data_IF_610306874722
#
_entry.id   IF_610306874722
#
_cell.length_a   1.000
_cell.length_b   1.000
_cell.length_c   1.000
_cell.angle_alpha   90.00
_cell.angle_beta   90.00
_cell.angle_gamma   90.00
#
_symmetry.space_group_name_H-M   'P 1'
#
loop_
_entity.id
_entity.type
_entity.pdbx_description
1 polymer ?
#
# COMPACT_ATOMS: atom_id res chain seq x y z
N UNK A 1 -14.87 -19.60 13.08
CA UNK A 1 -13.65 -20.84 12.64
C UNK A 1 -12.64 -20.55 11.53
N UNK A 2 -11.22 -20.49 12.34
CA UNK A 2 -10.46 -20.24 11.10
C UNK A 2 -10.03 -21.31 10.53
N UNK A 3 -9.86 -21.75 9.35
CA UNK A 3 -9.70 -23.04 9.11
C UNK A 3 -8.08 -23.24 8.49
N UNK A 4 -8.28 -24.76 9.66
CA UNK A 4 -6.64 -24.63 9.94
C UNK A 4 -5.35 -24.29 9.67
N UNK A 5 -5.60 -24.07 7.55
CA UNK A 5 -4.41 -23.74 7.02
C UNK A 5 -4.81 -22.75 6.19
N UNK A 6 -5.31 -21.09 7.39
CA UNK A 6 -5.39 -20.04 6.59
C UNK A 6 -3.86 -19.51 7.64
N UNK A 7 -3.43 -19.04 6.17
CA UNK A 7 -1.90 -18.21 5.93
C UNK A 7 -2.13 -17.03 6.97
N UNK A 8 -1.02 -16.89 8.09
CA UNK A 8 -1.14 -15.54 9.02
C UNK A 8 -1.34 -14.44 8.01
N UNK A 9 -2.27 -13.46 8.59
CA UNK A 9 -2.47 -11.88 8.17
C UNK A 9 -0.80 -11.58 7.64
N UNK A 10 -0.69 -10.76 6.48
CA UNK A 10 0.17 -10.26 6.17
C UNK A 10 0.17 -8.59 6.89
N UNK A 11 1.51 -7.71 7.01
CA UNK A 11 1.34 -7.28 7.74
C UNK A 11 1.76 -5.87 6.51
N UNK A 12 0.95 -4.82 6.65
CA UNK A 12 1.19 -3.61 5.78
C UNK A 12 1.15 -2.16 6.75
N UNK A 13 2.00 -1.35 6.37
CA UNK A 13 2.91 -0.32 7.34
C UNK A 13 2.58 1.06 6.36
N UNK A 14 1.37 1.53 6.60
CA UNK A 14 1.40 3.21 5.98
C UNK A 14 1.94 4.61 7.02
N UNK A 15 2.82 4.63 6.71
CA UNK A 15 3.62 6.04 6.71
C UNK A 15 3.19 7.23 6.69
N UNK A 16 2.82 7.70 5.54
CA UNK A 16 2.38 9.31 5.13
C UNK A 16 1.49 9.99 6.20
N UNK A 17 1.87 10.56 6.45
CA UNK A 17 1.12 11.41 7.98
C UNK A 17 -0.38 11.75 7.07
N UNK A 18 -0.56 12.38 5.96
CA UNK A 18 -1.35 12.53 5.40
C UNK A 18 -2.65 11.34 5.27
N UNK A 19 -2.47 10.32 5.55
CA UNK A 19 -3.31 9.25 5.26
C UNK A 19 -3.97 8.81 6.17
N UNK A 20 -3.74 9.45 7.08
CA UNK A 20 -3.75 8.86 8.94
C UNK A 20 -5.62 9.11 9.07
N UNK A 21 -6.34 10.22 8.45
CA UNK A 21 -7.56 10.59 8.93
C UNK A 21 -8.35 9.83 7.84
N UNK A 22 -8.03 9.54 6.17
CA UNK A 22 -8.44 8.13 5.47
C UNK A 22 -8.50 6.67 5.74
N UNK A 23 -7.16 6.32 6.35
CA UNK A 23 -6.89 5.07 6.94
C UNK A 23 -8.17 4.62 7.86
N UNK A 24 -8.13 5.53 8.42
CA UNK A 24 -9.47 5.38 9.45
C UNK A 24 -11.00 5.63 9.34
N UNK A 25 -10.89 5.98 8.34
CA UNK A 25 -12.21 6.72 8.06
C UNK A 25 -12.97 5.83 7.05
N UNK A 26 -12.06 5.22 5.79
CA UNK A 26 -12.42 5.05 4.27
C UNK A 26 -12.52 3.38 4.41
N UNK A 27 -13.35 2.77 3.79
CA UNK A 27 -13.54 1.37 3.73
C UNK A 27 -12.64 1.00 2.68
N UNK A 28 -12.06 1.77 1.78
CA UNK A 28 -11.32 1.19 1.10
C UNK A 28 -9.83 2.10 0.89
N UNK A 29 -8.90 1.63 0.77
CA UNK A 29 -7.29 2.10 0.65
C UNK A 29 -6.31 1.68 -0.38
N UNK A 30 -5.38 2.64 -0.23
CA UNK A 30 -4.39 2.02 -1.27
C UNK A 30 -2.75 2.65 -0.75
N UNK A 31 -2.28 1.91 -0.82
CA UNK A 31 -0.87 1.52 -0.59
C UNK A 31 0.26 1.38 -1.53
N UNK A 32 1.58 1.37 -1.30
CA UNK A 32 2.40 1.11 -2.25
C UNK A 32 3.56 0.41 -1.43
N UNK A 33 4.08 -0.66 -2.23
CA UNK A 33 5.26 -1.50 -2.04
C UNK A 33 6.18 -1.63 -2.95
N UNK A 34 7.37 -1.44 -2.22
CA UNK A 34 8.52 -1.75 -2.92
C UNK A 34 8.48 -3.35 -3.38
N UNK A 35 9.45 -3.62 -4.54
CA UNK A 35 9.57 -4.92 -5.28
C UNK A 35 9.88 -6.14 -3.97
N UNK A 36 11.16 -5.23 -2.92
CA UNK A 36 11.51 -6.49 -2.03
C UNK A 36 10.47 -6.64 -0.65
N UNK A 37 9.60 -5.47 -0.55
CA UNK A 37 8.59 -5.34 0.64
C UNK A 37 7.58 -6.89 0.14
N UNK A 38 7.21 -6.62 -1.24
CA UNK A 38 6.19 -7.23 -1.94
C UNK A 38 6.71 -8.97 -1.89
N UNK A 39 7.59 -8.84 -2.55
CA UNK A 39 8.18 -10.01 -2.57
C UNK A 39 8.41 -10.98 -1.56
N UNK A 40 8.92 -10.60 -0.38
CA UNK A 40 9.24 -10.88 1.53
C UNK A 40 7.65 -11.64 1.57
N UNK A 41 6.50 -10.64 1.54
CA UNK A 41 5.06 -11.22 1.75
C UNK A 41 4.74 -11.73 1.05
N UNK A 42 5.10 -12.14 -0.44
CA UNK A 42 4.23 -12.35 -1.62
C UNK A 42 2.60 -13.03 -1.45
N UNK A 43 2.46 -10.65 -1.41
CA UNK A 43 1.24 -10.64 -1.08
C UNK A 43 0.45 -10.62 -2.74
N UNK A 44 -0.54 -11.56 -2.36
CA UNK A 44 -1.54 -11.41 -3.41
C UNK A 44 -2.84 -10.99 -3.48
N UNK A 45 -4.32 -10.57 -4.37
CA UNK A 45 -5.70 -10.69 -3.94
C UNK A 45 -5.99 -11.92 -3.01
N UNK A 46 -7.04 -11.38 -2.23
CA UNK A 46 -7.91 -11.85 -1.18
C UNK A 46 -7.22 -12.47 -0.01
N UNK A 47 -5.36 -12.25 0.29
CA UNK A 47 -4.84 -12.22 1.59
C UNK A 47 -5.47 -11.51 2.52
N UNK A 48 -5.52 -11.74 3.65
CA UNK A 48 -5.56 -10.91 4.95
C UNK A 48 -4.31 -9.72 5.48
N UNK A 49 -4.81 -8.97 5.57
CA UNK A 49 -4.11 -7.95 6.23
C UNK A 49 -4.15 -7.37 8.00
N UNK A 50 -2.96 -7.24 8.21
CA UNK A 50 -2.77 -6.73 9.60
C UNK A 50 -2.37 -4.99 9.05
N UNK A 51 -3.27 -3.74 8.77
CA UNK A 51 -2.69 -2.80 8.71
C UNK A 51 -2.10 -2.28 9.92
N UNK A 52 -1.01 -1.29 9.59
CA UNK A 52 -0.63 -0.70 11.01
C UNK A 52 -0.30 1.04 10.62
N UNK A 53 -0.65 1.93 11.23
CA UNK A 53 -0.02 2.95 10.81
C UNK A 53 0.93 3.62 11.39
N UNK A 54 2.26 3.33 10.79
CA UNK A 54 3.56 3.37 11.49
C UNK A 54 3.57 2.77 12.92
N UNK A 55 3.38 2.35 13.89
CA UNK A 55 3.82 1.62 14.45
C UNK A 55 2.20 0.99 15.36
N UNK A 56 1.40 1.78 14.85
CA UNK A 56 0.05 1.22 15.75
C UNK A 56 -0.82 0.32 15.26
N UNK A 57 -1.16 -0.87 15.20
CA UNK A 57 -2.34 -0.86 14.53
C UNK A 57 -3.66 -0.81 14.84
N UNK A 58 -3.94 -0.28 13.16
CA UNK A 58 -5.41 0.36 13.04
C UNK A 58 -6.76 -0.30 12.84
N UNK A 59 -6.13 -1.91 12.08
CA UNK A 59 -7.37 -2.90 12.02
C UNK A 59 -6.99 -3.66 10.80
N UNK A 60 -7.75 -4.78 10.68
CA UNK A 60 -7.74 -5.36 9.44
C UNK A 60 -7.97 -5.88 8.25
N UNK A 61 -7.34 -5.68 7.23
CA UNK A 61 -8.36 -5.83 5.72
C UNK A 61 -7.93 -6.68 5.37
N UNK A 62 -7.97 -6.76 4.04
CA UNK A 62 -8.35 -7.88 2.87
C UNK A 62 -7.64 -7.13 1.70
N UNK A 63 -6.63 -7.67 0.90
CA UNK A 63 -6.10 -7.22 -0.20
C UNK A 63 -7.07 -7.36 -1.38
N UNK A 64 -7.34 -6.19 -2.50
CA UNK A 64 -8.36 -6.77 -2.95
C UNK A 64 -7.66 -6.59 -4.87
N UNK A 65 -6.59 -5.33 -4.71
CA UNK A 65 -5.66 -5.37 -6.12
C UNK A 65 -4.43 -5.81 -5.23
N UNK A 66 -3.45 -6.21 -6.74
CA UNK A 66 -2.21 -6.02 -6.05
C UNK A 66 -1.63 -6.19 -7.61
N UNK A 67 -0.39 -4.97 -8.04
CA UNK A 67 -0.81 -4.69 -9.68
C UNK A 67 0.87 -4.04 -9.45
N UNK A 68 1.54 -4.01 -10.87
CA UNK A 68 3.17 -4.02 -10.93
C UNK A 68 2.52 -2.59 -11.29
N UNK A 69 3.20 -1.25 -11.32
CA UNK A 69 3.02 0.39 -11.60
C UNK A 69 4.33 1.12 -12.02
N UNK A 70 4.33 1.78 -12.35
CA UNK A 70 5.26 3.11 -12.41
C UNK A 70 5.21 4.43 -12.35
N UNK A 71 6.19 5.32 -12.10
CA UNK A 71 5.49 6.62 -11.43
C UNK A 71 4.78 7.63 -12.68
N UNK A 72 5.18 7.16 -13.94
CA UNK A 72 4.10 7.73 -15.02
C UNK A 72 2.53 7.51 -14.73
N UNK A 73 2.23 6.45 -14.17
CA UNK A 73 1.06 5.72 -14.50
C UNK A 73 0.41 5.54 -13.16
N UNK A 74 0.93 6.54 -12.28
CA UNK A 74 -0.23 7.21 -11.06
C UNK A 74 -0.89 8.55 -11.68
N UNK A 75 -1.88 7.90 -11.38
CA UNK A 75 -3.30 8.91 -11.56
C UNK A 75 -3.76 9.41 -10.32
N UNK A 76 -4.78 10.76 -10.74
CA UNK A 76 -4.64 11.64 -9.81
C UNK A 76 -6.04 10.91 -8.91
N UNK A 77 -6.79 9.53 -9.22
CA UNK A 77 -7.18 8.92 -8.64
C UNK A 77 -6.55 7.73 -7.66
N UNK A 78 -5.51 7.06 -7.77
CA UNK A 78 -4.33 7.37 -7.13
C UNK A 78 -4.30 7.27 -6.24
N UNK A 79 -3.84 8.88 -6.38
CA UNK A 79 -3.52 10.07 -5.73
C UNK A 79 -4.37 10.34 -4.24
N UNK A 80 -5.92 10.46 -4.40
CA UNK A 80 -7.28 10.01 -3.94
C UNK A 80 -7.36 9.24 -2.98
N UNK A 81 -7.17 7.82 -3.31
CA UNK A 81 -7.27 6.62 -3.12
C UNK A 81 -6.31 6.39 -1.81
N UNK A 82 -5.27 6.96 -2.40
CA UNK A 82 -3.83 6.62 -1.17
C UNK A 82 -3.72 8.20 -0.44
N UNK A 83 -4.78 8.96 -0.22
CA UNK A 83 -5.28 9.46 0.61
C UNK A 83 -3.94 11.05 0.53
N UNK A 84 -3.28 11.04 -0.47
CA UNK A 84 -2.47 12.47 -1.44
C UNK A 84 -3.24 13.61 -0.99
N UNK A 85 -2.87 14.59 -1.01
CA UNK A 85 -3.28 16.39 -1.92
C UNK A 85 -3.41 16.22 -3.48
N UNK A 86 -2.66 15.62 -4.15
CA UNK A 86 -2.35 15.14 -5.40
C UNK A 86 -1.53 14.51 -5.83
N UNK A 87 -1.07 14.32 -7.09
CA UNK A 87 -0.57 13.49 -8.53
C UNK A 87 1.04 13.52 -7.40
N UNK A 88 1.59 14.98 -7.00
CA UNK A 88 2.74 15.52 -7.21
C UNK A 88 3.57 14.89 -5.75
N UNK A 89 2.87 15.25 -4.67
CA UNK A 89 2.53 14.32 -3.16
C UNK A 89 2.95 13.38 -3.14
N UNK A 90 1.95 12.21 -3.79
CA UNK A 90 2.50 11.13 -4.13
C UNK A 90 3.10 10.49 -4.60
N UNK A 91 3.89 10.75 -5.69
CA UNK A 91 5.09 10.78 -6.41
C UNK A 91 6.62 11.04 -5.73
N UNK A 92 6.36 12.05 -5.10
CA UNK A 92 7.61 12.51 -3.78
C UNK A 92 7.59 11.56 -2.87
N UNK A 93 6.61 11.43 -2.41
CA UNK A 93 6.45 10.21 -1.15
C UNK A 93 7.04 8.64 -1.87
N UNK A 94 6.28 8.27 -3.09
CA UNK A 94 6.71 6.99 -3.02
C UNK A 94 8.18 7.20 -3.63
N UNK A 95 9.07 8.30 -4.12
CA UNK A 95 9.96 8.48 -4.43
C UNK A 95 11.03 7.96 -3.38
N UNK A 96 10.89 8.84 -1.91
CA UNK A 96 11.64 8.78 -0.54
C UNK A 96 11.31 7.76 -0.37
N UNK A 97 10.48 6.55 -0.31
CA UNK A 97 10.12 5.96 0.61
C UNK A 97 10.29 4.26 -0.25
N UNK A 98 9.27 4.18 -1.43
CA UNK A 98 8.82 3.11 -1.57
C UNK A 98 10.11 2.63 -2.83
N UNK A 99 10.55 3.76 -3.62
CA UNK A 99 11.52 3.63 -4.51
C UNK A 99 13.04 4.30 -4.07
N UNK A 100 13.23 4.31 -2.76
CA UNK A 100 14.47 4.89 -2.20
C UNK A 100 15.47 4.00 -2.49
N UNK A 101 16.79 4.85 -2.61
CA UNK A 101 17.62 4.21 -3.06
C UNK A 101 18.30 3.78 -4.75
N UNK A 102 16.57 3.61 -5.29
CA UNK A 102 16.95 3.39 -6.84
C UNK A 102 17.20 3.99 -7.96
N UNK A 103 18.95 4.15 -8.73
CA UNK A 103 19.25 4.76 -9.67
C UNK A 103 18.68 5.30 -10.46
N UNK A 104 17.72 5.01 -11.38
CA UNK A 104 16.83 5.13 -12.18
C UNK A 104 15.03 5.13 -12.11
N UNK A 105 14.39 5.94 -11.05
CA UNK A 105 13.36 5.71 -10.13
C UNK A 105 12.04 6.08 -11.18
N UNK A 106 12.48 6.71 -12.43
CA UNK A 106 11.35 6.82 -13.33
C UNK A 106 10.88 5.78 -14.39
N UNK A 107 11.80 4.52 -14.78
CA UNK A 107 11.42 3.56 -14.99
C UNK A 107 11.43 2.34 -14.22
N UNK A 108 11.86 2.60 -13.04
CA UNK A 108 11.41 1.38 -11.54
C UNK A 108 9.83 0.88 -11.26
N UNK A 109 9.84 -0.12 -11.54
CA UNK A 109 8.40 -0.82 -11.17
C UNK A 109 8.11 -1.29 -9.05
N UNK A 110 6.98 -0.54 -9.07
CA UNK A 110 6.80 -1.30 -7.83
C UNK A 110 5.20 -1.49 -7.48
N UNK A 111 4.88 -1.67 -6.75
CA UNK A 111 3.46 -2.49 -6.16
C UNK A 111 2.10 -1.02 -5.67
N UNK A 112 1.27 -1.44 -6.19
CA UNK A 112 0.18 -0.65 -6.20
C UNK A 112 -0.67 -1.58 -5.45
N UNK A 113 -1.18 -1.32 -4.12
CA UNK A 113 -1.94 -2.30 -3.26
C UNK A 113 -3.35 -1.76 -3.05
N UNK A 114 -4.17 -2.28 -3.14
CA UNK A 114 -5.43 -2.01 -2.67
C UNK A 114 -6.50 -2.80 -1.78
N UNK A 115 -6.76 -2.25 -0.88
CA UNK A 115 -7.42 -2.97 0.46
C UNK A 115 -8.35 -2.65 0.68
N UNK A 116 -9.51 -3.29 1.49
CA UNK A 116 -10.80 -2.94 2.06
C UNK A 116 -10.88 -3.47 3.32
N UNK A 117 -11.20 -2.93 4.46
CA UNK A 117 -11.28 -3.37 6.17
C UNK A 117 -12.15 -4.62 5.55
N UNK A 118 -12.11 -5.13 7.23
CA UNK A 118 -12.62 -6.31 7.09
C UNK A 118 -13.75 -6.34 8.50
#
# INVERSE_FOLDING_TARGET
MIPPNAAPPKTIVIIYPGAEEKIRKQYVYQTYLSPQEHDRMALVPGNRLVVKFRDEVVGEGQAILVEKTILERLSPYDAMSAGYENVDAQKNHVLQTVLAGVRKPEKAEFWKVLFRWL
#
